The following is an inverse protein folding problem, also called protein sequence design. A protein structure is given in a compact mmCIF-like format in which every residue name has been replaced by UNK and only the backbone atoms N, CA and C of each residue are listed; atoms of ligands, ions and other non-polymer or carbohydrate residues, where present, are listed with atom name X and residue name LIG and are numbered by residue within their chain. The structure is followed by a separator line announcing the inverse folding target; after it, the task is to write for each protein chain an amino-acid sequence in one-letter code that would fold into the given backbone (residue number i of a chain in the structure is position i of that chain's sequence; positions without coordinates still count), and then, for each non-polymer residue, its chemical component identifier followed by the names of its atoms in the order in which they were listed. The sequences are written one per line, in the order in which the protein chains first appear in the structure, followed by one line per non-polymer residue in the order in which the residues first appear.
data_IF_427426475411
#
_entry.id   IF_427426475411
#
_cell.length_a   1.000
_cell.length_b   1.000
_cell.length_c   1.000
_cell.angle_alpha   90.00
_cell.angle_beta   90.00
_cell.angle_gamma   90.00
#
_symmetry.space_group_name_H-M   'P 1'
#
loop_
_entity.id
_entity.type
_entity.pdbx_description
1 polymer ?
#
# COMPACT_ATOMS: atom_id res chain seq x y z
N UNK A 1 51.69 -29.09 29.57
CA UNK A 1 50.61 -27.76 29.83
C UNK A 1 50.75 -26.56 29.08
N UNK A 2 51.50 -26.33 28.75
CA UNK A 2 51.95 -25.33 27.05
C UNK A 2 51.43 -25.44 26.40
N UNK A 3 51.79 -26.90 25.39
CA UNK A 3 50.74 -26.90 24.02
C UNK A 3 49.45 -26.93 24.30
N UNK A 4 49.07 -27.29 25.42
CA UNK A 4 47.37 -26.67 25.53
C UNK A 4 47.14 -25.24 25.68
N UNK A 5 47.72 -24.40 26.42
CA UNK A 5 47.48 -23.26 26.67
C UNK A 5 47.82 -22.43 24.97
N UNK A 6 48.79 -22.74 23.98
CA UNK A 6 48.81 -22.67 22.95
C UNK A 6 47.62 -22.93 21.90
N UNK A 7 47.17 -24.04 22.61
CA UNK A 7 45.89 -24.60 21.06
C UNK A 7 44.68 -23.77 22.13
N UNK A 8 44.64 -23.39 22.95
CA UNK A 8 43.38 -22.46 23.50
C UNK A 8 43.49 -20.80 23.19
N UNK A 9 45.07 -20.06 22.77
CA UNK A 9 45.24 -18.96 22.84
C UNK A 9 44.78 -18.69 20.98
N UNK A 10 45.18 -19.61 20.31
CA UNK A 10 44.85 -19.80 18.60
C UNK A 10 43.63 -20.16 18.48
N UNK A 11 42.52 -21.15 19.13
CA UNK A 11 41.04 -20.84 18.90
C UNK A 11 40.66 -19.74 19.83
N UNK A 12 41.10 -19.08 20.88
CA UNK A 12 40.83 -17.50 21.30
C UNK A 12 40.56 -16.55 20.24
N UNK A 13 41.92 -16.45 19.75
CA UNK A 13 42.66 -15.80 18.37
C UNK A 13 41.47 -15.93 16.82
N UNK A 14 41.54 -17.10 17.17
CA UNK A 14 40.32 -17.63 15.76
C UNK A 14 38.86 -16.82 16.02
N UNK A 15 38.62 -16.99 17.13
CA UNK A 15 36.72 -16.55 17.79
C UNK A 15 37.16 -15.32 18.08
N UNK A 16 37.92 -14.23 18.13
CA UNK A 16 38.31 -12.85 18.08
C UNK A 16 37.84 -12.70 16.84
N UNK A 17 38.81 -12.83 15.58
CA UNK A 17 38.18 -12.68 14.03
C UNK A 17 37.19 -13.39 13.64
N UNK A 18 36.66 -14.48 14.29
CA UNK A 18 35.06 -14.34 14.22
C UNK A 18 34.02 -13.52 14.32
N UNK A 19 34.44 -12.90 15.37
CA UNK A 19 33.49 -11.90 15.82
C UNK A 19 33.49 -10.98 15.12
N UNK A 20 34.81 -10.52 15.31
CA UNK A 20 34.83 -9.03 14.13
C UNK A 20 34.16 -8.84 13.08
N UNK A 21 34.52 -10.30 12.19
CA UNK A 21 33.41 -10.48 11.03
C UNK A 21 32.10 -10.12 10.85
N UNK A 22 31.71 -10.83 12.46
CA UNK A 22 30.14 -10.49 12.32
C UNK A 22 29.92 -9.14 12.75
N UNK A 23 30.93 -8.86 13.57
CA UNK A 23 30.45 -7.65 13.76
C UNK A 23 29.97 -6.95 12.35
N UNK A 24 31.21 -6.64 10.70
CA UNK A 24 31.19 -5.88 9.89
C UNK A 24 30.31 -6.45 8.86
N UNK A 25 29.31 -7.59 8.91
CA UNK A 25 28.72 -7.90 8.42
C UNK A 25 27.26 -7.74 8.84
N UNK A 26 26.72 -7.83 10.40
CA UNK A 26 25.86 -6.97 10.83
C UNK A 26 25.96 -5.32 10.73
N UNK A 27 27.19 -4.46 10.43
CA UNK A 27 26.88 -3.36 9.69
C UNK A 27 26.43 -2.96 8.36
N UNK A 28 26.96 -4.31 7.48
CA UNK A 28 26.74 -3.75 6.47
C UNK A 28 25.11 -4.16 6.11
N UNK A 29 24.90 -5.11 6.52
CA UNK A 29 23.22 -5.56 6.77
C UNK A 29 22.05 -4.70 7.01
N UNK A 30 22.68 -3.97 8.28
CA UNK A 30 22.18 -2.63 9.18
C UNK A 30 21.47 -1.61 7.67
N UNK A 31 23.19 -1.25 7.46
CA UNK A 31 22.61 -0.26 5.99
C UNK A 31 21.84 -0.48 4.66
N UNK A 32 21.92 -2.04 4.72
CA UNK A 32 21.05 -2.22 3.48
C UNK A 32 19.86 -2.35 3.72
N UNK A 33 19.51 -2.75 5.09
CA UNK A 33 18.14 -2.58 5.25
C UNK A 33 17.33 -0.89 5.55
N UNK A 34 17.92 0.02 6.40
CA UNK A 34 17.91 1.33 6.10
C UNK A 34 17.71 1.82 5.24
N UNK A 35 18.54 1.55 3.48
CA UNK A 35 18.38 1.40 2.16
C UNK A 35 17.32 1.23 1.97
N UNK A 36 16.62 0.18 2.02
CA UNK A 36 15.46 -0.52 1.60
C UNK A 36 14.31 0.01 2.24
N UNK A 37 14.16 0.40 3.53
CA UNK A 37 13.11 1.02 3.94
C UNK A 37 13.22 2.48 3.49
N UNK A 38 14.23 2.96 3.18
CA UNK A 38 14.28 4.54 2.73
C UNK A 38 13.35 4.49 0.85
N UNK A 39 13.52 3.10 0.38
CA UNK A 39 13.06 3.34 -0.55
C UNK A 39 11.54 2.74 -0.96
N UNK A 40 11.31 2.00 0.25
CA UNK A 40 9.91 1.64 0.18
C UNK A 40 8.71 2.62 1.04
N UNK A 41 9.50 4.00 1.76
CA UNK A 41 8.70 5.11 2.08
C UNK A 41 8.69 5.69 0.84
N UNK A 42 9.53 5.92 0.01
CA UNK A 42 9.62 6.59 -1.17
C UNK A 42 8.44 6.31 -2.46
N UNK A 43 8.25 4.68 -2.42
CA UNK A 43 7.91 4.25 -3.16
C UNK A 43 5.87 4.67 -2.85
N UNK A 44 5.88 4.25 -1.06
CA UNK A 44 4.31 4.75 -0.71
C UNK A 44 3.76 6.01 -0.93
N UNK A 45 4.64 7.19 -0.53
CA UNK A 45 5.25 8.54 -1.08
C UNK A 45 4.70 8.56 -2.68
N UNK A 46 5.02 8.10 -3.60
CA UNK A 46 4.92 8.34 -5.11
C UNK A 46 3.52 7.45 -5.57
N UNK A 47 2.82 6.29 -4.20
CA UNK A 47 2.08 5.84 -4.77
C UNK A 47 0.45 6.30 -3.97
N UNK A 48 0.89 7.61 -2.89
CA UNK A 48 -0.10 8.55 -1.90
C UNK A 48 -0.47 9.79 -3.71
N UNK A 49 0.69 10.20 -4.32
CA UNK A 49 1.04 11.26 -4.96
C UNK A 49 -0.05 10.54 -6.13
N UNK A 50 0.14 9.82 -6.30
CA UNK A 50 -0.59 9.08 -7.51
C UNK A 50 -2.15 9.06 -7.46
N UNK A 51 -2.14 8.74 -6.20
CA UNK A 51 -3.48 8.56 -5.69
C UNK A 51 -4.07 9.29 -5.60
N UNK A 52 -3.47 10.59 -4.94
CA UNK A 52 -4.24 11.96 -4.54
C UNK A 52 -4.77 12.54 -5.97
N UNK A 53 -5.84 12.35 -6.21
CA UNK A 53 -6.91 12.64 -7.73
C UNK A 53 -7.29 13.48 -7.82
N UNK A 54 -6.37 14.27 -8.80
CA UNK A 54 -7.50 14.80 -9.75
C UNK A 54 -8.70 14.30 -10.49
N UNK A 55 -8.90 13.32 -10.40
CA UNK A 55 -10.15 12.26 -10.08
C UNK A 55 -11.26 12.58 -9.09
N UNK A 56 -12.56 13.28 -9.34
CA UNK A 56 -13.49 13.36 -8.73
C UNK A 56 -14.40 11.87 -8.21
N UNK A 57 -13.94 11.59 -7.41
CA UNK A 57 -14.72 10.14 -7.40
C UNK A 57 -15.76 10.11 -6.73
N UNK A 58 -16.94 10.07 -7.07
CA UNK A 58 -18.04 10.21 -6.26
C UNK A 58 -18.61 8.72 -5.74
N UNK A 59 -18.79 8.56 -4.57
CA UNK A 59 -19.48 7.56 -4.16
C UNK A 59 -21.02 7.19 -3.22
N UNK A 60 -21.64 6.29 -4.09
CA UNK A 60 -22.93 6.29 -3.94
C UNK A 60 -23.25 5.16 -3.15
N UNK A 61 -24.15 5.06 -2.19
CA UNK A 61 -24.20 4.16 -1.22
C UNK A 61 -26.21 3.89 -1.32
N UNK A 62 -26.50 2.69 -1.12
CA UNK A 62 -28.06 2.47 -0.87
C UNK A 62 -28.68 2.51 -2.10
N UNK A 63 -27.73 2.63 -3.27
CA UNK A 63 -28.52 2.41 -4.49
C UNK A 63 -29.21 0.62 -4.63
N UNK A 64 -30.47 1.13 -4.92
CA UNK A 64 -31.24 -0.25 -5.40
C UNK A 64 -30.96 -0.96 -6.59
N UNK A 65 -30.70 -2.51 -6.82
CA UNK A 65 -29.99 -3.51 -7.56
C UNK A 65 -30.98 -3.06 -9.14
N UNK A 66 -32.21 -2.52 -8.57
CA UNK A 66 -32.83 -2.49 -9.59
C UNK A 66 -32.43 -0.99 -10.90
N UNK A 67 -32.08 0.07 -9.76
CA UNK A 67 -31.74 0.89 -10.46
C UNK A 67 -30.29 0.66 -11.50
N UNK A 68 -29.58 -0.01 -11.17
CA UNK A 68 -28.25 -1.07 -11.81
C UNK A 68 -28.47 -1.60 -13.47
N UNK A 69 -29.75 -1.94 -13.40
CA UNK A 69 -30.31 -2.46 -14.71
C UNK A 69 -30.23 -1.64 -15.78
N UNK A 70 -30.40 -0.40 -15.69
CA UNK A 70 -30.09 0.50 -17.14
C UNK A 70 -29.05 0.75 -17.25
N UNK A 71 -28.10 0.19 -16.59
CA UNK A 71 -26.39 0.29 -16.86
C UNK A 71 -25.71 1.87 -15.61
N UNK A 72 -24.79 1.45 -14.85
CA UNK A 72 -24.43 2.24 -13.64
C UNK A 72 -23.96 3.57 -14.02
N UNK A 73 -23.85 3.83 -14.83
CA UNK A 73 -23.75 5.45 -15.50
C UNK A 73 -24.72 6.29 -15.07
N UNK A 74 -25.54 5.80 -15.85
CA UNK A 74 -27.34 6.02 -15.98
C UNK A 74 -27.57 6.51 -14.81
N UNK A 75 -27.41 5.60 -13.91
CA UNK A 75 -28.10 5.57 -12.41
C UNK A 75 -27.49 6.70 -11.91
N UNK A 76 -25.90 6.92 -11.87
CA UNK A 76 -25.08 7.97 -11.20
C UNK A 76 -25.78 9.01 -11.92
N UNK A 77 -25.56 9.31 -12.67
CA UNK A 77 -26.21 10.60 -13.18
C UNK A 77 -27.61 11.08 -12.84
N UNK A 78 -28.46 10.33 -12.84
CA UNK A 78 -29.97 10.30 -12.11
C UNK A 78 -29.40 10.43 -10.95
N UNK A 79 -28.86 9.84 -9.64
CA UNK A 79 -28.45 10.05 -8.31
C UNK A 79 -28.18 11.60 -8.40
N UNK A 80 -26.94 12.03 -8.97
CA UNK A 80 -26.32 13.41 -9.08
C UNK A 80 -27.54 14.70 -9.38
N UNK A 81 -28.46 14.12 -10.40
CA UNK A 81 -29.50 14.91 -10.51
C UNK A 81 -30.46 15.49 -9.92
N UNK A 82 -30.84 14.14 -8.97
CA UNK A 82 -32.21 14.01 -8.06
C UNK A 82 -31.24 14.89 -6.32
N UNK A 83 -30.05 14.54 -5.92
CA UNK A 83 -29.47 15.30 -4.80
C UNK A 83 -29.27 16.63 -5.09
N UNK A 84 -28.26 16.93 -6.15
CA UNK A 84 -27.67 18.11 -6.70
C UNK A 84 -27.87 18.71 -8.02
N UNK A 85 -29.61 19.36 -7.87
CA UNK A 85 -29.97 19.67 -8.83
C UNK A 85 -29.31 20.66 -10.01
N UNK A 86 -28.12 21.27 -9.39
CA UNK A 86 -26.66 22.05 -9.70
C UNK A 86 -26.02 21.82 -10.38
N UNK A 87 -25.61 20.64 -10.41
CA UNK A 87 -25.01 19.80 -11.04
C UNK A 87 -25.77 18.51 -12.35
N UNK A 88 -26.75 18.43 -12.13
CA UNK A 88 -27.74 17.77 -13.12
C UNK A 88 -28.38 18.38 -14.09
N UNK A 89 -28.12 19.84 -14.06
CA UNK A 89 -28.85 20.71 -14.98
C UNK A 89 -28.01 21.51 -15.67
N UNK A 90 -26.43 21.85 -15.30
CA UNK A 90 -25.99 22.48 -15.77
C UNK A 90 -24.50 22.06 -16.88
N UNK A 91 -24.01 20.61 -16.39
CA UNK A 91 -23.16 19.96 -16.61
C UNK A 91 -23.46 19.08 -17.85
N UNK A 92 -22.57 18.61 -18.46
CA UNK A 92 -22.38 18.03 -19.42
C UNK A 92 -21.39 16.52 -18.73
N UNK A 93 -22.03 16.10 -17.76
CA UNK A 93 -21.01 14.91 -16.57
C UNK A 93 -20.54 14.28 -17.68
N UNK A 94 -19.67 14.23 -17.81
CA UNK A 94 -18.59 13.15 -18.55
C UNK A 94 -17.85 11.76 -17.56
N UNK A 95 -18.77 11.08 -17.02
CA UNK A 95 -18.28 9.88 -16.85
C UNK A 95 -17.29 9.28 -17.56
N UNK A 96 -16.11 8.97 -16.35
CA UNK A 96 -15.04 7.97 -17.02
C UNK A 96 -15.13 6.58 -16.64
N UNK A 97 -16.11 6.36 -15.54
CA UNK A 97 -15.83 4.86 -15.43
C UNK A 97 -17.17 5.02 -14.20
N UNK A 98 -18.08 3.95 -14.48
CA UNK A 98 -18.73 3.86 -13.07
C UNK A 98 -18.84 1.91 -13.07
N UNK A 99 -18.41 1.62 -11.90
CA UNK A 99 -18.72 0.56 -11.07
C UNK A 99 -19.10 0.43 -9.67
N UNK A 100 -20.03 -0.87 -9.60
CA UNK A 100 -20.89 -0.97 -8.47
C UNK A 100 -19.53 -2.02 -7.72
N UNK A 101 -19.32 -1.27 -6.60
CA UNK A 101 -18.18 -2.35 -5.69
C UNK A 101 -19.55 -3.00 -4.61
N UNK A 102 -19.18 -4.13 -4.67
CA UNK A 102 -19.80 -5.25 -3.73
C UNK A 102 -18.88 -5.14 -2.15
N UNK A 103 -19.83 -4.47 -1.34
CA UNK A 103 -20.13 -4.86 -0.10
C UNK A 103 -19.99 -6.30 0.09
N UNK A 104 -18.47 -6.65 1.00
CA UNK A 104 -18.24 -7.89 1.19
C UNK A 104 -18.61 -8.21 2.94
N UNK A 105 -19.59 -7.33 3.42
CA UNK A 105 -20.11 -7.41 4.98
C UNK A 105 -21.25 -8.45 4.74
N UNK A 106 -20.77 -9.79 4.03
CA UNK A 106 -21.48 -10.63 4.80
C UNK A 106 -21.04 -11.86 5.88
N UNK A 107 -22.06 -11.77 7.14
CA UNK A 107 -21.65 -12.58 8.00
C UNK A 107 -21.65 -13.89 7.69
N UNK A 108 -20.61 -14.87 7.48
CA UNK A 108 -20.79 -16.09 7.57
C UNK A 108 -21.43 -16.96 8.37
N UNK A 109 -22.86 -17.86 7.84
CA UNK A 109 -23.32 -18.34 8.65
C UNK A 109 -22.65 -19.54 9.74
#
# INVERSE_FOLDING_TARGET
LENRLDAMNSRLEEAEEQISDLGDKIMENNEAEQKRERRIMQHEDRLRDLNDPIRCNIHCIGVSEELSKNGTDNSCKEIIAENFSNLGRETDIQIQETQRTLNKSSPTP
#
